data_IF_314142471659
#
_entry.id   IF_314142471659
#
_cell.length_a   1.000
_cell.length_b   1.000
_cell.length_c   1.000
_cell.angle_alpha   90.00
_cell.angle_beta   90.00
_cell.angle_gamma   90.00
#
_symmetry.space_group_name_H-M   'P 1'
#
loop_
_entity.id
_entity.type
_entity.pdbx_description
1 polymer ?
#
# COMPACT_ATOMS: atom_id res chain seq x y z
N UNK A 1 0.58 16.45 23.09
CA UNK A 1 -0.20 16.81 21.50
C UNK A 1 0.09 15.37 20.48
N UNK A 2 -0.92 14.74 20.29
CA UNK A 2 -0.74 14.32 18.88
C UNK A 2 -0.69 14.81 17.80
N UNK A 3 0.38 13.81 17.57
CA UNK A 3 0.79 14.08 15.65
C UNK A 3 0.57 13.21 14.77
N UNK A 4 0.36 13.43 13.62
CA UNK A 4 0.40 12.78 12.27
C UNK A 4 1.96 13.18 11.73
N UNK A 5 2.34 12.08 11.07
CA UNK A 5 3.02 11.96 9.58
C UNK A 5 2.03 10.43 8.83
N UNK A 6 2.81 11.84 7.66
CA UNK A 6 2.50 11.12 6.15
C UNK A 6 3.27 11.96 5.68
N UNK A 7 3.25 10.26 4.36
CA UNK A 7 4.21 10.74 2.95
C UNK A 7 4.06 11.96 2.81
N UNK A 8 5.45 12.57 2.60
CA UNK A 8 5.13 14.26 2.48
C UNK A 8 4.59 14.97 1.00
N UNK A 9 4.57 13.90 -0.03
CA UNK A 9 4.35 14.36 -1.39
C UNK A 9 2.63 13.58 -1.47
N UNK A 10 1.80 13.58 -0.83
CA UNK A 10 0.73 13.19 -0.43
C UNK A 10 -0.06 14.74 -0.30
N UNK A 11 -1.14 14.76 -0.62
CA UNK A 11 -2.20 16.03 -0.83
C UNK A 11 -3.38 15.84 -1.01
N UNK A 12 -4.22 16.47 -0.53
CA UNK A 12 -5.82 16.50 -1.12
C UNK A 12 -6.14 17.71 -2.10
N UNK A 13 -6.62 17.56 -3.27
CA UNK A 13 -6.88 18.33 -4.09
C UNK A 13 -8.11 18.07 -4.58
N UNK A 14 -9.60 18.62 -4.70
CA UNK A 14 -10.79 18.82 -5.32
C UNK A 14 -11.39 17.06 -4.91
N UNK A 15 -11.59 17.11 -3.84
CA UNK A 15 -11.53 16.07 -2.87
C UNK A 15 -11.42 14.39 -3.46
N UNK A 16 -9.82 14.26 -3.80
CA UNK A 16 -9.15 13.15 -4.31
C UNK A 16 -7.89 13.88 -3.59
N UNK A 17 -7.26 12.20 -3.16
CA UNK A 17 -6.03 12.26 -2.86
C UNK A 17 -5.09 12.00 -3.76
N UNK A 18 -4.06 12.87 -3.77
CA UNK A 18 -3.23 13.35 -4.93
C UNK A 18 -1.74 12.84 -4.25
N UNK A 19 -0.71 12.97 -5.36
CA UNK A 19 0.70 13.29 -5.57
C UNK A 19 1.07 14.86 -6.19
N UNK A 20 2.02 15.58 -5.66
CA UNK A 20 3.10 16.24 -6.29
C UNK A 20 4.21 16.05 -6.99
N UNK A 21 4.16 14.50 -6.84
CA UNK A 21 5.68 14.12 -7.49
C UNK A 21 5.88 14.15 -8.83
N UNK A 22 5.16 14.31 -9.89
CA UNK A 22 4.74 14.81 -11.01
C UNK A 22 4.69 16.53 -11.24
N UNK A 23 4.59 17.05 -12.63
CA UNK A 23 4.73 18.45 -12.85
C UNK A 23 3.25 18.80 -12.44
N UNK A 24 2.15 17.79 -12.44
CA UNK A 24 0.78 17.92 -12.51
C UNK A 24 0.11 17.14 -11.28
N UNK A 25 -0.81 17.40 -10.25
CA UNK A 25 -1.30 16.69 -9.75
C UNK A 25 -1.68 15.22 -10.60
N UNK A 26 -1.75 14.37 -9.29
CA UNK A 26 -1.74 12.77 -10.18
C UNK A 26 -2.69 12.02 -9.03
N UNK A 27 -3.62 11.68 -9.68
CA UNK A 27 -4.58 11.15 -8.25
C UNK A 27 -3.98 9.48 -7.83
N UNK A 28 -4.45 9.25 -6.50
CA UNK A 28 -3.29 7.76 -6.38
C UNK A 28 -3.91 6.84 -6.10
N UNK A 29 -5.66 7.57 -5.82
CA UNK A 29 -6.19 6.27 -4.64
C UNK A 29 -6.91 5.39 -6.48
N UNK A 30 -6.85 4.40 -5.79
CA UNK A 30 -7.45 2.82 -6.94
C UNK A 30 -8.24 1.98 -6.32
N UNK A 31 -9.38 2.13 -6.31
CA UNK A 31 -10.54 1.25 -5.83
C UNK A 31 -10.40 0.07 -7.02
N UNK A 32 -10.26 -1.47 -5.94
CA UNK A 32 -10.44 -2.45 -6.22
C UNK A 32 -11.66 -2.92 -6.71
N UNK A 33 -11.81 -3.78 -7.51
CA UNK A 33 -13.70 -4.36 -8.21
C UNK A 33 -13.41 -5.49 -7.05
N UNK A 34 -15.15 -5.63 -6.59
CA UNK A 34 -15.48 -6.85 -5.69
C UNK A 34 -15.04 -8.17 -6.32
N UNK A 35 -14.82 -8.60 -7.82
CA UNK A 35 -14.80 -9.82 -8.16
C UNK A 35 -13.07 -10.22 -8.60
N UNK A 36 -12.62 -9.05 -7.91
CA UNK A 36 -11.20 -9.48 -8.68
C UNK A 36 -10.03 -9.87 -6.66
N UNK A 37 -9.09 -10.74 -7.06
CA UNK A 37 -7.97 -10.42 -5.86
C UNK A 37 -7.33 -9.93 -6.25
N UNK A 38 -6.94 -8.89 -6.79
CA UNK A 38 -5.33 -8.19 -7.53
C UNK A 38 -5.32 -6.93 -5.93
N UNK A 39 -5.83 -6.97 -4.78
CA UNK A 39 -5.19 -6.29 -3.76
C UNK A 39 -3.57 -5.68 -3.54
N UNK A 40 -2.85 -6.67 -3.86
CA UNK A 40 -1.65 -6.23 -4.12
C UNK A 40 -1.08 -5.68 -5.55
N UNK A 41 -1.42 -6.30 -6.50
CA UNK A 41 -1.69 -4.89 -7.66
C UNK A 41 -1.90 -3.76 -7.38
N UNK A 42 -3.06 -3.43 -6.94
CA UNK A 42 -3.75 -2.31 -6.86
C UNK A 42 -2.47 -1.67 -5.38
N UNK A 43 -2.33 -2.22 -4.57
CA UNK A 43 -1.49 -1.11 -3.90
C UNK A 43 -0.20 -1.10 -4.65
N UNK A 44 0.07 -1.94 -5.15
CA UNK A 44 1.67 -1.94 -6.12
C UNK A 44 1.34 -0.26 -7.08
N UNK A 45 0.56 -0.08 -8.00
CA UNK A 45 0.05 1.01 -8.54
C UNK A 45 0.05 2.00 -7.53
N UNK A 46 -0.25 2.27 -6.79
CA UNK A 46 -0.81 3.30 -6.27
C UNK A 46 0.76 3.25 -5.60
N UNK A 47 1.44 2.79 -5.00
CA UNK A 47 2.97 3.06 -4.70
C UNK A 47 3.68 3.69 -5.66
N UNK A 48 3.67 3.10 -6.93
CA UNK A 48 4.21 3.57 -8.36
C UNK A 48 3.58 5.37 -8.78
N UNK A 49 2.32 5.32 -8.01
CA UNK A 49 1.72 6.76 -8.76
C UNK A 49 2.15 7.69 -7.20
N UNK A 50 2.03 7.24 -6.09
CA UNK A 50 2.89 7.94 -5.21
C UNK A 50 4.54 8.84 -5.47
N UNK A 51 5.02 7.55 -6.20
CA UNK A 51 6.25 7.96 -6.39
C UNK A 51 6.37 8.62 -7.56
N UNK A 52 5.75 8.82 -7.94
CA UNK A 52 5.71 9.71 -10.13
C UNK A 52 6.14 8.64 -10.80
N UNK A 53 6.12 7.38 -10.23
CA UNK A 53 7.12 6.35 -11.89
C UNK A 53 6.17 6.26 -12.41
N UNK A 54 4.58 6.53 -12.81
CA UNK A 54 3.44 6.31 -13.40
C UNK A 54 2.18 7.38 -13.49
N UNK A 55 1.47 7.67 -14.09
CA UNK A 55 0.23 8.78 -13.32
C UNK A 55 -1.20 7.81 -13.68
N UNK A 56 -2.02 7.93 -12.74
CA UNK A 56 -3.16 7.23 -12.75
C UNK A 56 -3.97 7.18 -14.19
N UNK A 57 -3.90 7.71 -14.91
CA UNK A 57 -4.41 7.12 -16.29
C UNK A 57 -3.76 6.09 -16.89
N UNK A 58 -2.55 5.96 -16.98
CA UNK A 58 -1.94 4.30 -17.03
C UNK A 58 -2.40 3.30 -16.38
N UNK A 59 -2.57 3.66 -14.88
CA UNK A 59 -2.98 2.36 -14.26
C UNK A 59 -4.37 1.99 -13.90
N UNK A 60 -5.37 2.76 -14.97
CA UNK A 60 -7.13 2.44 -15.11
C UNK A 60 -6.61 2.41 -16.40
N UNK A 61 -5.66 2.24 -17.32
CA UNK A 61 -6.47 2.26 -18.80
C UNK A 61 -5.12 1.06 -19.54
N UNK A 62 -5.12 -0.06 -18.80
CA UNK A 62 -4.35 -0.85 -18.73
C UNK A 62 -3.48 -1.57 -20.25
N UNK A 63 -4.70 -1.48 -21.05
CA UNK A 63 -4.85 -1.90 -22.34
C UNK A 63 -4.39 -0.95 -23.45
N UNK A 64 -4.41 0.39 -22.98
CA UNK A 64 -3.06 1.10 -23.99
C UNK A 64 -1.75 1.65 -23.49
N UNK A 65 -1.51 0.34 -22.35
CA UNK A 65 0.10 0.58 -22.02
C UNK A 65 0.85 0.04 -23.30
N UNK A 66 1.64 0.90 -23.47
CA UNK A 66 2.92 0.24 -24.61
C UNK A 66 3.68 -0.78 -24.14
N UNK A 67 3.36 -1.81 -24.21
CA UNK A 67 4.12 -3.11 -23.75
C UNK A 67 5.31 -3.08 -23.49
N UNK A 68 6.59 -2.43 -24.81
CA UNK A 68 8.19 -2.31 -23.80
C UNK A 68 8.42 -1.24 -22.85
N UNK A 69 7.25 -0.37 -22.39
CA UNK A 69 7.57 0.45 -21.24
C UNK A 69 7.71 -0.16 -20.24
N UNK A 70 8.49 0.04 -19.20
CA UNK A 70 8.66 -0.40 -17.98
C UNK A 70 7.34 -0.55 -17.10
N UNK A 71 5.83 0.08 -17.00
CA UNK A 71 4.77 -0.19 -16.64
C UNK A 71 4.11 -1.54 -17.26
N UNK A 72 4.67 -1.41 -18.57
CA UNK A 72 4.22 -2.13 -19.83
C UNK A 72 4.24 -3.79 -19.59
N UNK A 73 5.67 -3.86 -19.58
CA UNK A 73 6.18 -5.18 -18.98
C UNK A 73 5.67 -5.55 -17.87
N UNK A 74 5.57 -4.79 -16.44
CA UNK A 74 5.21 -5.19 -15.12
C UNK A 74 3.72 -5.96 -15.70
N UNK A 75 3.01 -5.08 -16.13
CA UNK A 75 1.71 -5.27 -16.52
C UNK A 75 1.34 -6.52 -17.40
N UNK A 76 2.31 -6.95 -17.97
CA UNK A 76 2.46 -8.32 -19.29
C UNK A 76 3.00 -9.29 -18.34
N UNK A 77 3.53 -8.89 -17.10
CA UNK A 77 4.24 -10.22 -16.23
C UNK A 77 2.92 -10.52 -15.51
N UNK A 78 2.15 -9.09 -14.88
CA UNK A 78 0.99 -9.38 -14.03
C UNK A 78 0.23 -10.75 -14.67
N UNK A 79 -0.17 -10.65 -16.18
CA UNK A 79 -1.12 -10.80 -16.74
C UNK A 79 -0.66 -12.43 -16.78
N UNK A 80 1.02 -12.93 -17.03
CA UNK A 80 1.31 -13.76 -17.26
C UNK A 80 0.88 -15.03 -16.08
N UNK A 81 1.30 -14.16 -14.89
CA UNK A 81 1.14 -14.92 -13.58
C UNK A 81 -0.26 -15.29 -13.13
N UNK A 82 -1.18 -14.70 -13.58
CA UNK A 82 -2.86 -14.30 -13.13
C UNK A 82 -2.97 -13.34 -11.96
N UNK A 83 -2.27 -12.83 -11.53
CA UNK A 83 -1.92 -11.80 -10.13
C UNK A 83 -2.94 -10.57 -10.31
N UNK A 84 -3.70 -10.27 -12.02
CA UNK A 84 -4.57 -9.36 -11.55
C UNK A 84 -6.29 -9.68 -11.68
N UNK A 85 -6.35 -11.23 -11.74
CA UNK A 85 -7.80 -11.82 -11.64
C UNK A 85 -7.95 -12.26 -10.06
N UNK A 86 -8.02 -13.05 -10.01
CA UNK A 86 -8.35 -14.22 -8.86
C UNK A 86 -7.76 -14.91 -7.85
N UNK A 87 -6.04 -15.33 -8.36
CA UNK A 87 -5.52 -15.65 -7.45
C UNK A 87 -4.73 -15.46 -6.22
N UNK A 88 -5.43 -14.03 -6.23
CA UNK A 88 -4.29 -13.08 -5.22
C UNK A 88 -3.20 -13.26 -5.31
N UNK A 89 -1.81 -12.29 -4.61
CA UNK A 89 -0.56 -11.77 -4.74
C UNK A 89 0.01 -12.11 -3.15
N UNK A 90 1.67 -12.90 -3.72
CA UNK A 90 2.43 -13.37 -2.81
C UNK A 90 3.18 -12.28 -2.69
N UNK A 91 4.30 -11.73 -1.62
CA UNK A 91 5.12 -11.11 -1.27
C UNK A 91 6.30 -11.12 -2.19
N UNK A 92 6.67 -12.76 -2.89
CA UNK A 92 8.18 -13.11 -4.13
C UNK A 92 7.40 -12.31 -5.37
N UNK A 93 5.87 -12.33 -5.38
CA UNK A 93 6.02 -12.28 -6.74
C UNK A 93 5.41 -10.36 -7.11
N UNK A 94 5.22 -9.72 -6.14
CA UNK A 94 5.54 -7.89 -5.58
C UNK A 94 6.61 -7.91 -6.24
N UNK A 95 7.82 -8.74 -5.05
CA UNK A 95 8.86 -7.93 -5.54
C UNK A 95 9.31 -8.47 -7.21
N UNK A 96 9.10 -10.03 -7.19
CA UNK A 96 10.00 -9.98 -8.61
C UNK A 96 9.44 -9.02 -10.06
N UNK A 97 7.70 -8.23 -9.64
CA UNK A 97 7.27 -7.62 -10.53
C UNK A 97 8.15 -6.31 -10.77
N UNK A 98 8.29 -5.75 -9.06
CA UNK A 98 9.11 -4.78 -9.07
C UNK A 98 10.94 -4.44 -9.62
N UNK A 99 11.46 -5.79 -9.59
CA UNK A 99 12.72 -5.95 -9.83
C UNK A 99 12.52 -6.10 -11.46
N UNK A 100 11.84 -6.76 -12.10
CA UNK A 100 11.85 -6.82 -13.62
C UNK A 100 11.75 -5.55 -14.24
N UNK A 101 10.93 -4.81 -13.97
CA UNK A 101 10.56 -3.78 -14.59
C UNK A 101 11.47 -2.03 -14.26
N UNK A 102 11.23 -1.83 -12.90
CA UNK A 102 11.41 -0.76 -11.95
C UNK A 102 13.08 -0.69 -11.57
N UNK A 103 14.08 -1.79 -11.38
CA UNK A 103 14.82 -2.15 -10.29
C UNK A 103 16.01 -1.02 -10.35
N UNK A 104 16.04 -0.52 -11.95
CA UNK A 104 16.87 1.19 -12.03
C UNK A 104 16.17 2.20 -11.52
N UNK A 105 15.46 2.11 -11.02
CA UNK A 105 14.93 3.27 -10.37
C UNK A 105 13.98 2.82 -8.66
N UNK A 106 14.17 1.91 -8.38
CA UNK A 106 13.57 1.70 -6.95
C UNK A 106 14.93 0.90 -5.88
N UNK A 107 14.75 1.63 -4.59
CA UNK A 107 15.26 0.69 -4.10
C UNK A 107 13.96 -0.16 -3.11
N UNK A 108 14.50 -1.50 -3.22
CA UNK A 108 12.92 -2.22 -2.61
C UNK A 108 13.83 -2.64 -1.32
N UNK A 109 12.93 -2.46 0.20
CA UNK A 109 13.13 -3.28 1.19
C UNK A 109 12.12 -3.91 2.03
N UNK A 110 12.54 -5.53 1.78
CA UNK A 110 11.64 -6.43 2.00
C UNK A 110 11.68 -7.08 3.64
N UNK A 111 10.62 -7.11 4.25
CA UNK A 111 10.64 -7.63 5.72
C UNK A 111 9.70 -9.16 5.77
N UNK A 112 10.20 -10.01 6.34
CA UNK A 112 9.38 -11.34 6.24
C UNK A 112 9.13 -11.78 7.57
N UNK A 113 9.11 -10.30 8.80
CA UNK A 113 8.67 -10.33 9.82
C UNK A 113 7.51 -10.15 10.32
N UNK A 114 6.80 -10.51 11.21
CA UNK A 114 5.19 -10.35 11.83
C UNK A 114 5.03 -9.33 12.45
N UNK A 115 3.44 -8.88 12.90
CA UNK A 115 3.22 -8.30 14.18
C UNK A 115 4.17 -7.17 14.55
N UNK A 116 4.74 -7.08 15.59
CA UNK A 116 5.26 -5.61 16.09
C UNK A 116 6.37 -5.60 15.33
N UNK A 117 7.09 -6.55 14.60
CA UNK A 117 8.37 -6.51 14.28
C UNK A 117 8.13 -5.79 12.93
N UNK A 118 7.32 -6.33 12.44
CA UNK A 118 6.93 -5.54 11.03
C UNK A 118 6.03 -4.16 11.02
N UNK A 119 5.31 -4.28 11.98
CA UNK A 119 5.01 -2.55 12.39
C UNK A 119 5.83 -1.58 12.50
N UNK A 120 7.27 -2.24 13.23
CA UNK A 120 8.23 -1.21 13.49
C UNK A 120 8.96 -1.00 12.25
N UNK A 121 9.58 -1.87 11.47
CA UNK A 121 9.85 -1.91 9.82
C UNK A 121 8.98 -0.50 9.00
N UNK A 122 7.66 -1.19 8.90
CA UNK A 122 6.76 0.41 8.51
C UNK A 122 6.88 1.40 9.36
N UNK A 123 7.30 1.65 10.40
CA UNK A 123 7.42 3.14 10.92
C UNK A 123 8.45 3.87 10.24
N UNK A 124 9.42 2.53 10.66
CA UNK A 124 10.96 3.18 10.44
C UNK A 124 10.75 3.51 8.01
N UNK A 125 10.65 2.52 7.38
CA UNK A 125 10.08 3.27 5.82
C UNK A 125 9.07 4.47 6.33
N UNK A 126 8.28 4.63 6.76
CA UNK A 126 7.70 5.82 6.99
C UNK A 126 8.14 7.25 6.55
N UNK A 127 9.07 6.71 8.10
CA UNK A 127 9.78 8.09 8.65
C UNK A 127 11.02 8.51 7.69
N UNK A 128 10.93 8.10 6.21
CA UNK A 128 11.93 7.98 5.26
C UNK A 128 11.00 8.08 3.80
N UNK A 129 9.95 8.76 4.27
CA UNK A 129 8.97 9.08 3.02
C UNK A 129 8.62 7.90 2.54
N UNK A 130 8.97 6.41 2.55
CA UNK A 130 8.84 5.38 2.08
C UNK A 130 7.51 4.74 1.88
N UNK A 131 6.40 4.75 1.23
CA UNK A 131 5.35 4.08 0.94
C UNK A 131 5.80 3.04 1.06
N UNK A 132 5.02 1.65 2.05
CA UNK A 132 5.04 0.32 2.37
C UNK A 132 4.09 -0.59 2.34
N UNK A 133 3.82 -1.61 1.15
CA UNK A 133 2.85 -2.26 0.83
C UNK A 133 3.30 -3.71 2.46
N UNK A 134 1.77 -4.12 2.84
CA UNK A 134 2.06 -4.74 4.34
C UNK A 134 0.37 -5.83 3.70
N UNK A 135 1.09 -6.95 3.99
CA UNK A 135 0.18 -8.45 4.24
C UNK A 135 -0.68 -8.25 5.61
N UNK A 136 -1.75 -8.68 5.66
CA UNK A 136 -2.05 -8.44 6.71
C UNK A 136 -3.33 -10.34 6.53
N UNK A 137 -3.35 -10.59 7.80
CA UNK A 137 -4.21 -12.13 7.78
C UNK A 137 -5.14 -12.07 9.20
N UNK A 138 -6.01 -12.31 8.66
CA UNK A 138 -7.52 -12.80 9.69
C UNK A 138 -7.95 -14.27 9.86
N UNK A 139 -9.00 -14.35 10.05
CA UNK A 139 -9.91 -15.70 10.07
C UNK A 139 -10.06 -16.38 8.75
N UNK A 140 -10.88 -15.55 8.22
CA UNK A 140 -11.49 -15.88 6.63
C UNK A 140 -10.72 -14.64 5.99
N UNK A 141 -9.41 -13.98 5.96
CA UNK A 141 -9.48 -12.69 5.14
C UNK A 141 -7.44 -12.97 5.23
N UNK A 142 -7.11 -12.61 3.62
CA UNK A 142 -5.47 -12.38 3.56
C UNK A 142 -6.01 -11.07 2.41
N UNK A 143 -5.19 -9.92 2.89
CA UNK A 143 -5.37 -8.85 2.25
C UNK A 143 -3.82 -8.22 2.43
N UNK A 144 -3.51 -6.94 0.83
CA UNK A 144 -2.66 -5.92 1.53
C UNK A 144 -3.33 -4.91 1.43
N UNK A 145 -2.40 -4.29 1.84
CA UNK A 145 -3.02 -2.25 2.68
C UNK A 145 -1.40 -1.78 2.41
N UNK A 146 -1.87 -0.67 1.78
CA UNK A 146 -0.63 0.42 1.60
C UNK A 146 -0.73 1.50 2.60
N UNK A 147 0.73 1.32 3.66
CA UNK A 147 1.06 2.05 4.82
C UNK A 147 1.27 3.22 4.29
N UNK A 148 0.74 4.17 4.55
CA UNK A 148 0.86 5.85 3.92
C UNK A 148 1.24 6.77 4.85
N UNK A 149 1.18 6.53 6.55
CA UNK A 149 1.26 7.15 7.73
C UNK A 149 1.43 6.73 8.66
N UNK A 150 1.22 7.57 10.10
CA UNK A 150 1.18 7.35 11.03
C UNK A 150 0.92 8.49 12.13
N UNK A 151 0.04 7.92 13.38
CA UNK A 151 -0.01 8.52 14.41
C UNK A 151 0.56 8.44 15.66
N UNK A 152 0.99 9.63 16.27
CA UNK A 152 2.07 9.44 17.56
C UNK A 152 1.42 10.07 18.68
N UNK A 153 0.83 9.24 20.26
CA UNK A 153 0.36 9.08 20.83
C UNK A 153 0.67 10.55 21.63
N UNK A 154 0.27 11.02 23.01
CA UNK A 154 0.73 12.33 24.02
C UNK A 154 2.36 12.36 24.26
N UNK A 155 2.85 10.58 24.16
CA UNK A 155 4.09 10.16 24.94
C UNK A 155 4.95 10.21 23.64
N UNK A 156 4.31 10.24 22.39
CA UNK A 156 5.42 10.37 21.33
C UNK A 156 5.40 9.07 20.80
N UNK A 157 4.66 8.33 21.66
CA UNK A 157 4.76 6.69 20.33
C UNK A 157 3.48 6.68 19.77
N UNK A 158 3.96 5.83 18.73
CA UNK A 158 3.05 5.23 17.63
C UNK A 158 2.05 4.59 17.74
N UNK A 159 0.88 4.77 17.62
CA UNK A 159 -0.33 4.52 18.12
C UNK A 159 -0.75 3.86 16.82
N UNK A 160 -1.23 4.35 16.05
CA UNK A 160 -2.00 3.72 14.91
C UNK A 160 -0.93 3.91 13.67
N UNK A 161 -1.34 3.05 12.74
CA UNK A 161 -0.79 3.37 11.26
C UNK A 161 -2.26 3.72 10.30
N UNK A 162 -1.84 4.37 9.05
CA UNK A 162 -2.74 5.03 8.31
C UNK A 162 -2.52 4.09 6.90
N UNK A 163 -3.33 3.55 6.50
CA UNK A 163 -3.53 2.80 5.18
C UNK A 163 -4.62 3.06 4.11
N UNK A 164 -3.90 3.34 2.67
CA UNK A 164 -5.32 3.16 1.15
C UNK A 164 -5.17 1.84 1.20
N UNK A 165 -6.73 0.83 1.92
CA UNK A 165 -7.10 -0.27 1.47
C UNK A 165 -7.75 0.08 -0.17
N UNK A 166 -7.36 -0.96 -0.96
CA UNK A 166 -7.65 -1.08 -2.33
C UNK A 166 -9.57 -1.54 -2.50
N UNK A 167 -9.55 -2.41 -1.43
CA UNK A 167 -11.13 -2.41 -0.96
C UNK A 167 -12.02 -1.75 -0.33
N UNK A 168 -11.66 -0.64 0.16
CA UNK A 168 -12.49 0.17 1.02
C UNK A 168 -13.16 1.45 -0.48
N UNK A 169 -13.73 2.02 0.59
CA UNK A 169 -14.43 3.36 0.09
C UNK A 169 -13.54 4.49 -0.50
N UNK A 170 -13.89 5.14 -1.75
CA UNK A 170 -13.38 6.17 -2.16
C UNK A 170 -13.51 7.55 -1.00
N UNK A 171 -12.67 8.26 -0.27
CA UNK A 171 -13.05 9.10 0.18
C UNK A 171 -11.71 10.10 -0.02
N UNK A 172 -12.10 11.38 -0.08
CA UNK A 172 -11.64 12.60 0.11
C UNK A 172 -10.63 12.71 1.61
N UNK A 173 -9.67 12.11 2.10
CA UNK A 173 -8.71 12.01 2.78
C UNK A 173 -7.38 11.35 2.44
N UNK A 174 -6.16 11.01 3.58
CA UNK A 174 -5.22 10.57 3.25
C UNK A 174 -5.44 9.04 3.77
N UNK A 175 -6.28 8.64 3.96
CA UNK A 175 -6.13 7.20 4.05
C UNK A 175 -7.45 6.55 4.15
N UNK A 176 -7.93 5.65 4.68
CA UNK A 176 -9.14 4.92 4.45
C UNK A 176 -9.40 3.60 5.36
N UNK A 177 -7.82 3.13 5.98
CA UNK A 177 -8.15 1.94 6.70
C UNK A 177 -6.87 2.55 8.05
N UNK A 178 -7.22 2.00 9.04
CA UNK A 178 -5.92 1.86 9.93
C UNK A 178 -5.65 0.77 11.09
N UNK A 179 -4.84 0.24 11.56
CA UNK A 179 -4.96 -0.43 12.40
C UNK A 179 -4.33 0.41 13.80
N UNK A 180 -4.39 -0.18 14.93
CA UNK A 180 -3.71 0.46 15.87
C UNK A 180 -2.69 -0.79 16.63
N UNK A 181 -1.68 -0.46 16.84
CA UNK A 181 -0.24 -0.46 16.96
C UNK A 181 -0.15 -1.36 18.47
N UNK A 182 -0.92 -1.10 19.24
CA UNK A 182 -1.25 -1.93 20.64
C UNK A 182 -2.13 -3.06 20.18
N UNK A 183 -1.30 -3.86 20.42
CA UNK A 183 -2.52 -5.65 20.74
C UNK A 183 -3.37 -5.25 21.59
N UNK A 184 -5.23 -5.65 21.17
CA UNK A 184 -6.19 -5.85 21.63
C UNK A 184 -6.58 -6.67 22.59
N UNK A 185 -5.46 -8.00 22.09
CA UNK A 185 -5.90 -9.07 22.45
C UNK A 185 -4.47 -10.29 22.56
N UNK A 186 -4.67 -11.25 23.49
CA UNK A 186 -3.50 -12.17 23.18
C UNK A 186 -4.02 -13.62 22.15
N UNK A 187 -3.58 -13.32 20.94
CA UNK A 187 -4.18 -14.18 19.80
C UNK A 187 -3.53 -14.45 18.55
N UNK A 188 -4.25 -15.23 17.92
CA UNK A 188 -3.51 -15.00 16.58
C UNK A 188 -3.47 -13.73 15.83
N UNK A 189 -4.57 -13.25 16.26
CA UNK A 189 -4.89 -12.09 15.16
C UNK A 189 -5.17 -10.49 16.32
N UNK A 190 -4.23 -10.39 16.98
CA UNK A 190 -4.25 -9.46 18.24
C UNK A 190 -4.22 -7.81 17.62
N UNK A 191 -4.15 -7.71 16.72
CA UNK A 191 -4.38 -5.92 15.95
C UNK A 191 -5.67 -5.37 15.63
N UNK A 192 -5.93 -4.35 15.81
CA UNK A 192 -7.76 -4.39 14.93
C UNK A 192 -7.27 -3.24 14.09
N UNK A 193 -7.82 -3.85 12.89
CA UNK A 193 -8.15 -3.19 11.62
C UNK A 193 -9.31 -2.83 11.26
N UNK A 194 -9.46 -1.06 11.22
CA UNK A 194 -10.95 -0.60 11.37
C UNK A 194 -10.69 0.13 9.66
N UNK A 195 -11.60 -0.41 9.17
CA UNK A 195 -12.10 0.38 7.87
C UNK A 195 -13.61 1.58 8.16
N UNK A 196 -14.05 1.96 7.15
CA UNK A 196 -14.98 2.81 7.76
C UNK A 196 -16.45 1.48 7.67
N UNK A 197 -16.26 0.18 6.96
CA UNK A 197 -17.51 -0.45 7.59
C UNK A 197 -17.25 -1.45 8.69
N UNK A 198 -15.94 -1.84 8.91
CA UNK A 198 -16.00 -2.84 10.06
C UNK A 198 -14.59 -2.93 11.14
N UNK A 199 -14.56 -3.53 11.85
CA UNK A 199 -13.50 -3.25 12.83
C UNK A 199 -13.13 -5.07 12.69
N UNK A 200 -12.25 -5.45 12.63
CA UNK A 200 -11.79 -6.81 12.50
C UNK A 200 -10.32 -6.64 12.80
N UNK A 201 -10.08 -8.21 13.73
CA UNK A 201 -9.07 -8.51 13.86
C UNK A 201 -7.59 -9.51 13.37
N UNK A 202 -6.79 -8.77 13.37
CA UNK A 202 -5.55 -8.96 11.94
C UNK A 202 -4.70 -9.43 12.78
N UNK A 203 -3.44 -9.94 12.02
CA UNK A 203 -1.85 -10.67 12.21
C UNK A 203 -0.92 -9.46 11.34
N UNK A 204 -0.22 -9.02 11.04
CA UNK A 204 0.54 -8.30 9.96
C UNK A 204 1.63 -9.69 9.27
N UNK A 205 1.58 -9.75 8.59
CA UNK A 205 2.69 -10.86 8.26
C UNK A 205 3.65 -10.67 7.57
N UNK A 206 3.72 -10.01 6.44
CA UNK A 206 5.51 -8.94 5.67
C UNK A 206 4.90 -7.97 5.05
N UNK A 207 5.81 -7.29 4.32
CA UNK A 207 5.86 -6.32 3.86
C UNK A 207 7.13 -5.77 2.70
N UNK A 208 6.82 -4.73 1.89
CA UNK A 208 7.98 -4.50 0.96
C UNK A 208 7.82 -3.01 0.95
N UNK A 209 8.67 -2.06 1.01
CA UNK A 209 8.87 -0.64 0.77
C UNK A 209 9.21 -0.16 -0.51
N UNK A 210 8.62 0.81 -0.72
CA UNK A 210 9.75 1.21 -2.03
C UNK A 210 10.43 2.71 -1.79
N UNK A 211 11.38 2.82 -2.24
CA UNK A 211 12.22 4.04 -2.41
C UNK A 211 12.48 4.20 -3.58
N UNK A 212 12.85 5.95 -3.85
CA UNK A 212 13.17 6.30 -5.45
C UNK A 212 14.99 6.08 -4.69
N UNK A 213 15.82 5.12 -5.88
CA UNK A 213 17.32 5.57 -6.54
C UNK A 213 17.68 6.73 -6.41
#
# INVERSE_FOLDING_TARGET
>A
MKSIKLISFLDIKNDSLVTNKLKKDNTVFLKQGSLDGACGPYCLFMTLIILGLIDYDHAINLWWTKRNSKFGKMVYKMQEHGTLFQKGTHLKQLKVLLEYSFQSKLELNVSKEKGKRLINFCIEQLKQNKPTIIGINGSDLSHWLLAVGFEKNEKGEVSKLFFLDPSGNDIPNYWNATIEVKKKHRGRYPYSWIDFAEDRFVNLEDGISLGLK
#
